data_IF_921573528473
#
_entry.id   IF_921573528473
#
_cell.length_a   1.000
_cell.length_b   1.000
_cell.length_c   1.000
_cell.angle_alpha   90.00
_cell.angle_beta   90.00
_cell.angle_gamma   90.00
#
_symmetry.space_group_name_H-M   'P 1'
#
loop_
_entity.id
_entity.type
_entity.pdbx_description
1 polymer ?
#
# COMPACT_ATOMS: atom_id res chain seq x y z
N UNK A 1 -4.09 0.87 -9.99
CA UNK A 1 -5.33 0.87 -11.13
C UNK A 1 -6.29 1.24 -10.71
N UNK A 2 -7.29 1.44 -9.74
CA UNK A 2 -8.66 1.28 -9.51
C UNK A 2 -8.72 3.21 -8.95
N UNK A 3 -7.63 3.88 -9.36
CA UNK A 3 -7.11 5.29 -8.52
C UNK A 3 -7.25 5.87 -9.99
N UNK A 4 -7.33 5.44 -11.54
CA UNK A 4 -7.27 5.76 -11.87
C UNK A 4 -8.71 5.32 -13.24
N UNK A 5 -9.16 4.97 -12.21
CA UNK A 5 -10.78 4.39 -13.09
C UNK A 5 -10.35 3.31 -13.60
N UNK A 6 -9.49 2.08 -13.76
CA UNK A 6 -9.20 1.20 -14.01
C UNK A 6 -9.29 -0.11 -13.09
N UNK A 7 -10.31 -0.86 -12.77
CA UNK A 7 -10.85 -1.82 -12.49
C UNK A 7 -9.42 -3.28 -12.52
N UNK A 8 -8.87 -2.93 -11.81
CA UNK A 8 -7.40 -4.53 -12.40
C UNK A 8 -6.87 -4.34 -10.80
N UNK A 9 -6.75 -5.35 -10.85
CA UNK A 9 -5.68 -5.75 -8.99
C UNK A 9 -4.46 -5.17 -9.77
N UNK A 10 -3.68 -4.00 -9.63
CA UNK A 10 -2.31 -3.91 -9.67
C UNK A 10 -2.48 -2.61 -9.25
N UNK A 11 -0.53 -2.11 -8.69
CA UNK A 11 -0.51 -1.06 -8.31
C UNK A 11 1.16 -1.02 -8.28
N UNK A 12 1.92 0.21 -8.43
CA UNK A 12 3.28 0.26 -8.75
C UNK A 12 3.75 0.70 -7.07
N UNK A 13 5.22 0.18 -6.61
CA UNK A 13 5.86 1.25 -5.52
C UNK A 13 7.19 1.70 -6.72
N UNK A 14 7.58 2.77 -5.95
CA UNK A 14 8.79 3.63 -6.08
C UNK A 14 9.57 3.08 -4.99
N UNK A 15 10.78 2.60 -5.26
CA UNK A 15 11.98 2.89 -4.22
C UNK A 15 12.52 3.97 -4.83
N UNK A 16 12.64 4.86 -3.67
CA UNK A 16 13.54 6.46 -3.41
C UNK A 16 14.64 5.71 -3.43
N UNK A 17 15.41 4.93 -3.48
CA UNK A 17 17.12 4.37 -3.90
C UNK A 17 17.07 4.03 -5.11
N UNK A 18 15.81 3.69 -5.91
CA UNK A 18 16.37 2.68 -7.44
C UNK A 18 15.35 3.26 -8.24
N UNK A 19 16.25 3.57 -9.74
CA UNK A 19 15.51 3.94 -10.81
C UNK A 19 14.15 3.40 -10.91
N UNK A 20 14.13 2.27 -11.04
CA UNK A 20 12.93 1.56 -11.81
C UNK A 20 11.55 1.64 -10.35
N UNK A 21 10.72 1.19 -10.93
CA UNK A 21 9.25 1.05 -10.18
C UNK A 21 9.47 -0.44 -9.91
N UNK A 22 8.78 -1.12 -8.52
CA UNK A 22 8.13 -2.45 -8.64
C UNK A 22 6.80 -2.49 -8.79
N UNK A 23 6.79 -3.58 -9.74
CA UNK A 23 5.03 -3.90 -10.32
C UNK A 23 4.48 -4.98 -9.71
N UNK A 24 3.48 -4.50 -8.92
CA UNK A 24 2.78 -5.66 -8.72
C UNK A 24 1.24 -6.29 -8.96
N UNK A 25 0.94 -6.92 -9.84
CA UNK A 25 -0.25 -7.83 -10.60
C UNK A 25 -0.48 -8.82 -9.14
N UNK A 26 -2.04 -8.69 -9.41
CA UNK A 26 -2.85 -9.86 -8.67
C UNK A 26 -2.24 -9.84 -7.25
N UNK A 27 -1.77 -8.68 -5.91
CA UNK A 27 -0.79 -9.04 -5.28
C UNK A 27 -2.08 -9.71 -4.20
N UNK A 28 -1.37 -10.45 -3.23
CA UNK A 28 -2.21 -10.68 -2.13
C UNK A 28 -1.14 -10.77 -0.50
N UNK A 29 -1.76 -10.35 0.17
CA UNK A 29 -0.87 -10.09 1.58
C UNK A 29 -1.07 -11.75 2.11
N UNK A 30 -0.19 -12.18 1.95
CA UNK A 30 -0.22 -13.61 2.72
C UNK A 30 0.12 -13.70 4.80
N UNK A 31 0.51 -12.84 5.35
CA UNK A 31 0.98 -12.68 6.45
C UNK A 31 1.27 -11.08 6.94
N UNK A 32 0.74 -11.00 7.58
CA UNK A 32 1.26 -9.39 8.57
C UNK A 32 2.10 -9.71 10.26
N UNK A 33 2.89 -8.95 10.66
CA UNK A 33 3.51 -9.27 11.52
C UNK A 33 2.08 -8.47 12.59
N UNK A 34 1.81 -9.48 13.76
CA UNK A 34 1.31 -8.93 15.15
C UNK A 34 1.73 -7.39 15.45
N UNK A 35 2.55 -6.96 15.40
CA UNK A 35 3.59 -5.60 16.00
C UNK A 35 2.97 -5.03 14.38
N UNK A 36 2.36 -3.87 14.77
CA UNK A 36 1.88 -2.06 14.28
C UNK A 36 2.10 -1.68 15.02
N UNK A 37 2.12 -0.04 14.34
CA UNK A 37 2.54 1.57 14.73
C UNK A 37 1.75 2.06 14.14
N UNK A 38 1.15 3.20 14.80
CA UNK A 38 0.15 3.86 14.10
C UNK A 38 1.51 4.97 13.56
N UNK A 39 0.94 4.49 11.68
CA UNK A 39 1.58 5.64 10.67
C UNK A 39 1.19 7.02 10.21
N UNK A 40 1.65 7.69 9.90
CA UNK A 40 1.10 8.90 9.00
C UNK A 40 0.56 8.61 7.25
N UNK A 41 -0.34 9.01 7.10
CA UNK A 41 -1.00 8.49 5.90
C UNK A 41 -1.44 9.84 4.97
N UNK A 42 -1.23 9.72 3.72
CA UNK A 42 -1.66 10.65 2.69
C UNK A 42 -2.18 9.81 1.41
N UNK A 43 -3.31 10.57 0.95
CA UNK A 43 -3.25 9.47 -0.55
C UNK A 43 -3.61 10.51 -1.80
N UNK A 44 -3.29 10.44 -2.81
CA UNK A 44 -3.08 10.66 -3.81
C UNK A 44 -4.82 11.02 -4.28
N UNK A 45 -5.51 9.97 -4.08
CA UNK A 45 -7.48 10.27 -4.29
C UNK A 45 -7.91 10.50 -3.03
N UNK A 46 -7.25 11.05 -2.27
CA UNK A 46 -7.61 12.19 -0.84
C UNK A 46 -7.31 13.29 -0.32
N UNK A 47 -6.97 14.21 -1.50
CA UNK A 47 -6.36 15.19 -1.34
C UNK A 47 -6.29 15.98 -0.30
N UNK A 48 -5.44 16.73 0.38
CA UNK A 48 -5.23 17.50 1.57
C UNK A 48 -5.70 16.87 2.45
N UNK A 49 -5.53 15.83 3.05
CA UNK A 49 -5.92 14.61 4.06
C UNK A 49 -4.68 14.02 5.08
N UNK A 50 -4.55 14.11 5.38
CA UNK A 50 -3.34 13.37 6.67
C UNK A 50 -4.24 12.30 8.06
N UNK A 51 -4.35 11.22 7.96
CA UNK A 51 -4.13 10.87 9.88
C UNK A 51 -3.60 9.69 9.94
N UNK A 52 -3.38 8.96 11.33
CA UNK A 52 -2.54 8.32 11.71
C UNK A 52 -3.27 6.88 11.28
N UNK A 53 -2.70 6.18 10.36
CA UNK A 53 -3.73 4.65 10.17
C UNK A 53 -2.64 3.25 10.78
N UNK A 54 -3.12 2.45 11.82
CA UNK A 54 -2.47 1.27 12.17
C UNK A 54 -1.92 0.43 11.24
N UNK A 55 -0.84 -0.02 11.07
CA UNK A 55 -0.25 -0.75 10.15
C UNK A 55 0.80 -2.13 10.71
N UNK A 56 0.59 -3.41 10.24
CA UNK A 56 1.81 -3.92 10.53
C UNK A 56 3.17 -3.42 10.29
N UNK A 57 4.07 -3.78 10.76
CA UNK A 57 5.25 -3.50 10.92
C UNK A 57 6.19 -4.24 9.59
N UNK A 58 5.65 -5.63 9.79
CA UNK A 58 6.24 -6.46 8.39
C UNK A 58 4.85 -7.16 7.57
N UNK A 59 5.36 -7.41 6.57
CA UNK A 59 4.32 -7.89 5.31
C UNK A 59 5.03 -9.21 4.91
N UNK A 60 4.23 -10.14 4.32
CA UNK A 60 4.79 -11.14 3.35
C UNK A 60 3.95 -10.74 2.37
N UNK A 61 4.01 -10.42 1.31
CA UNK A 61 3.43 -10.57 -0.17
C UNK A 61 3.80 -11.44 -1.00
N UNK A 62 2.56 -11.71 -1.80
CA UNK A 62 2.54 -12.52 -3.12
C UNK A 62 2.60 -11.93 -4.37
N UNK A 63 2.83 -11.76 -5.42
CA UNK A 63 2.38 -11.31 -6.70
C UNK A 63 3.02 -11.46 -8.15
N UNK A 64 2.80 -10.91 -8.70
CA UNK A 64 3.28 -11.10 -10.04
C UNK A 64 4.05 -9.99 -10.53
N UNK A 65 5.18 -9.64 -11.04
CA UNK A 65 6.11 -8.65 -11.98
C UNK A 65 5.26 -8.29 -13.44
N UNK A 66 5.84 -7.28 -14.07
CA UNK A 66 5.14 -6.61 -15.45
C UNK A 66 5.29 -7.52 -16.24
N UNK A 67 6.53 -9.12 -16.15
CA UNK A 67 7.06 -10.18 -16.84
C UNK A 67 5.71 -10.98 -16.92
N UNK A 68 5.30 -11.02 -15.66
CA UNK A 68 4.24 -12.20 -15.24
C UNK A 68 4.75 -13.16 -14.33
N UNK A 69 6.24 -12.91 -13.98
CA UNK A 69 6.82 -13.92 -13.43
C UNK A 69 6.09 -13.65 -11.80
N UNK A 70 5.91 -14.81 -10.73
CA UNK A 70 5.61 -14.91 -9.93
C UNK A 70 6.86 -14.27 -8.87
N UNK A 71 6.57 -13.73 -7.91
CA UNK A 71 7.30 -13.84 -6.60
C UNK A 71 6.54 -13.57 -5.37
N UNK A 72 7.30 -14.19 -4.23
CA UNK A 72 6.87 -14.11 -2.77
C UNK A 72 8.06 -13.21 -2.21
N UNK A 73 7.40 -12.24 -1.22
CA UNK A 73 8.67 -11.03 -0.78
C UNK A 73 8.38 -10.87 0.99
N UNK A 74 9.27 -10.66 1.44
CA UNK A 74 9.15 -9.49 2.85
C UNK A 74 9.28 -8.62 2.82
N UNK A 75 8.62 -7.71 3.23
CA UNK A 75 8.47 -6.21 3.17
C UNK A 75 8.41 -5.82 4.72
N UNK A 76 9.32 -4.65 4.94
CA UNK A 76 9.04 -3.57 6.35
C UNK A 76 8.82 -2.45 6.21
N UNK A 77 8.88 -1.79 6.98
CA UNK A 77 8.63 -0.27 7.51
C UNK A 77 7.41 -0.04 6.66
N UNK A 78 8.68 1.20 5.66
CA UNK A 78 7.83 2.34 4.84
C UNK A 78 7.18 1.24 3.81
N UNK A 79 7.84 0.29 2.87
CA UNK A 79 7.45 -0.45 2.27
C UNK A 79 6.40 -1.46 2.60
N UNK A 80 6.54 -2.18 3.89
CA UNK A 80 5.07 -3.10 4.35
C UNK A 80 3.77 -1.92 4.49
N UNK A 81 4.08 -0.77 5.01
CA UNK A 81 3.06 0.44 5.08
C UNK A 81 2.17 0.70 3.80
N UNK A 82 3.03 1.00 2.86
CA UNK A 82 2.53 1.07 1.30
C UNK A 82 2.49 -0.15 0.68
N UNK A 83 2.32 -1.25 0.87
CA UNK A 83 1.98 -2.12 0.42
C UNK A 83 0.21 -2.44 1.15
N UNK A 84 0.46 -2.62 2.18
CA UNK A 84 -1.04 -2.82 3.15
C UNK A 84 -1.81 -1.47 2.83
N UNK A 85 -1.27 -0.12 2.18
CA UNK A 85 -2.34 0.99 1.54
C UNK A 85 -2.82 0.81 0.06
N UNK A 86 -1.82 0.70 -0.78
CA UNK A 86 -2.10 0.01 -2.25
C UNK A 86 -3.10 -1.36 -2.33
N UNK A 87 -3.25 -2.30 -1.07
CA UNK A 87 -3.95 -3.31 -1.37
C UNK A 87 -5.34 -2.87 -0.76
N UNK A 88 -4.79 -1.92 0.27
CA UNK A 88 -6.84 -1.44 0.34
C UNK A 88 -7.76 -0.68 -0.51
N UNK A 89 -6.53 0.31 -1.40
CA UNK A 89 -7.05 0.43 -2.64
C UNK A 89 -7.79 -0.62 -3.43
N UNK A 90 -7.21 -1.83 -4.07
CA UNK A 90 -7.55 -2.80 -4.77
C UNK A 90 -8.58 -3.98 -3.86
N UNK A 91 -8.81 -3.54 -3.06
CA UNK A 91 -10.08 -3.92 -2.32
C UNK A 91 -11.15 -2.66 -1.75
N UNK A 92 -11.44 -1.74 -2.44
CA UNK A 92 -11.99 -0.39 -2.81
C UNK A 92 -12.02 -0.20 -1.12
N UNK A 93 -11.15 0.16 -0.34
CA UNK A 93 -10.86 0.91 1.05
C UNK A 93 -9.71 2.16 0.83
N UNK A 94 -10.12 2.81 1.48
CA UNK A 94 -9.09 4.24 1.58
C UNK A 94 -8.86 4.33 2.70
N UNK A 95 -7.46 4.85 3.06
CA UNK A 95 -6.76 5.28 4.50
C UNK A 95 -7.73 6.16 5.56
N UNK A 96 -8.79 6.90 5.17
CA UNK A 96 -9.82 7.37 5.74
C UNK A 96 -10.80 6.81 6.36
N UNK A 97 -11.08 5.45 5.80
CA UNK A 97 -12.15 4.52 6.76
C UNK A 97 -10.98 4.20 7.72
N UNK A 98 -10.06 4.30 7.90
CA UNK A 98 -9.10 3.73 9.05
C UNK A 98 -8.38 4.66 9.93
N UNK A 99 -8.26 5.62 9.21
CA UNK A 99 -7.33 7.01 10.00
C UNK A 99 -8.16 7.28 11.41
N UNK A 100 -7.27 7.50 12.00
CA UNK A 100 -6.93 8.13 13.50
C UNK A 100 -6.74 9.83 13.29
N UNK A 101 -7.08 10.38 13.83
CA UNK A 101 -6.27 12.47 14.05
C UNK A 101 -6.36 12.28 12.28
N UNK A 102 -7.78 12.49 12.08
CA UNK A 102 -7.97 13.13 10.74
C UNK A 102 -7.81 14.50 10.62
N UNK A 103 -7.04 15.24 9.73
CA UNK A 103 -6.41 16.32 10.03
C UNK A 103 -6.68 16.65 8.20
N UNK A 104 -7.01 18.03 7.72
CA UNK A 104 -7.37 18.63 6.65
C UNK A 104 -5.86 19.78 6.64
N UNK A 105 -4.66 19.08 5.79
CA UNK A 105 -3.62 20.22 5.11
C UNK A 105 -4.28 21.20 5.03
N UNK A 106 -3.91 22.76 5.51
CA UNK A 106 -4.59 24.04 5.25
C UNK A 106 -3.68 24.07 4.23
#
# INVERSE_FOLDING_TARGET
APQIGVDKRIFILKDPKKKNYSVFINPKILKLSREGRLTPEGCLSVRDYWGKVKRADKVLAEARDETGKKFEKNFSGLAAQIIQHEVDHLNGVLFVDKAKELEKSK
#
